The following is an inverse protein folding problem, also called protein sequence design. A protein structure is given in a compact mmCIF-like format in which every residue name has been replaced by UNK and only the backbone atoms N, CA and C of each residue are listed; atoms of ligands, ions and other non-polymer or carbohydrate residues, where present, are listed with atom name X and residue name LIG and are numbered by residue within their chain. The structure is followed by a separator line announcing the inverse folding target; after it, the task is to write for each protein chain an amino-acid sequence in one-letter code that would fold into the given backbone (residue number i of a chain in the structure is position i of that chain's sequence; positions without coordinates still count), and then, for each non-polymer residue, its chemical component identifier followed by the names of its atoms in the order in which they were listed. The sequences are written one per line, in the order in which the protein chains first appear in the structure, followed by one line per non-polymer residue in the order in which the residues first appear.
data_IF_277330446089
#
_entry.id   IF_277330446089
#
_cell.length_a   1.000
_cell.length_b   1.000
_cell.length_c   1.000
_cell.angle_alpha   90.00
_cell.angle_beta   90.00
_cell.angle_gamma   90.00
#
_symmetry.space_group_name_H-M   'P 1'
#
loop_
_entity.id
_entity.type
_entity.pdbx_description
1 polymer ?
#
# COMPACT_ATOMS: atom_id res chain seq x y z
N UNK A 1 8.81 16.02 -13.21
CA UNK A 1 9.55 15.20 -12.20
C UNK A 1 8.99 15.19 -10.55
N UNK A 2 8.48 13.99 -10.20
CA UNK A 2 7.58 13.86 -9.14
C UNK A 2 8.68 13.80 -8.08
N UNK A 3 8.40 15.00 -7.32
CA UNK A 3 9.07 15.07 -6.14
C UNK A 3 9.42 14.23 -4.91
N UNK A 4 10.18 14.05 -4.82
CA UNK A 4 10.71 12.40 -4.14
C UNK A 4 10.49 12.30 -2.63
N UNK A 5 10.22 14.07 -1.73
CA UNK A 5 9.94 14.18 -0.58
C UNK A 5 7.98 13.77 -0.32
N UNK A 6 7.27 14.03 -1.87
CA UNK A 6 6.27 13.81 -1.97
C UNK A 6 6.08 12.53 -2.01
N UNK A 7 6.53 11.17 -2.46
CA UNK A 7 6.73 10.04 -1.97
C UNK A 7 7.12 9.57 -1.02
N UNK A 8 8.24 10.11 0.10
CA UNK A 8 8.27 10.18 1.42
C UNK A 8 7.35 10.12 1.88
N UNK A 9 6.36 11.42 2.10
CA UNK A 9 5.50 11.86 2.92
C UNK A 9 3.85 10.50 3.04
N UNK A 10 3.94 9.70 1.56
CA UNK A 10 3.04 8.65 1.63
C UNK A 10 3.04 7.78 3.06
N UNK A 11 2.48 8.04 3.59
CA UNK A 11 1.90 7.28 4.76
C UNK A 11 0.49 6.41 5.07
N UNK A 12 0.95 5.08 5.81
CA UNK A 12 -0.07 3.85 5.58
C UNK A 12 -1.22 5.10 6.47
N UNK A 13 -2.61 5.29 5.79
CA UNK A 13 -3.79 5.75 6.71
C UNK A 13 -3.79 5.43 7.67
N UNK A 14 -3.85 4.33 8.39
CA UNK A 14 -4.18 3.45 9.55
C UNK A 14 -3.38 3.70 10.55
N UNK A 15 -1.85 3.83 9.97
CA UNK A 15 -0.99 3.65 11.33
C UNK A 15 -0.12 5.70 11.25
N UNK A 16 -0.35 6.34 10.50
CA UNK A 16 -0.32 7.86 10.44
C UNK A 16 -0.85 8.13 11.55
N UNK A 17 -1.71 8.18 12.15
CA UNK A 17 -2.35 8.63 13.38
C UNK A 17 -1.36 8.17 14.64
N UNK A 18 -0.63 7.12 14.61
CA UNK A 18 -0.22 6.44 16.14
C UNK A 18 1.33 6.14 15.85
N UNK A 19 1.92 6.44 14.50
CA UNK A 19 2.84 5.41 14.33
C UNK A 19 3.24 6.56 12.91
N UNK A 20 4.84 5.90 12.71
CA UNK A 20 5.42 6.25 11.29
C UNK A 20 4.63 5.99 9.89
N UNK A 21 3.98 4.76 10.01
CA UNK A 21 3.13 4.35 8.62
C UNK A 21 4.28 4.03 7.38
N UNK A 22 5.08 3.90 7.34
CA UNK A 22 5.72 3.66 6.16
C UNK A 22 5.63 2.60 5.36
N UNK A 23 5.38 2.92 4.30
CA UNK A 23 5.15 1.93 3.03
C UNK A 23 6.11 1.74 2.19
N UNK A 24 6.26 0.92 1.33
CA UNK A 24 6.89 -0.10 0.49
C UNK A 24 6.28 -0.21 -0.70
N UNK A 25 7.24 0.33 -1.67
CA UNK A 25 6.60 -0.40 -3.22
C UNK A 25 7.04 -1.57 -2.95
N UNK A 26 5.82 -2.28 -3.64
CA UNK A 26 6.16 -3.91 -3.90
C UNK A 26 5.48 -4.16 -5.21
N UNK A 27 6.17 -4.59 -6.04
CA UNK A 27 6.19 -5.22 -7.36
C UNK A 27 5.31 -4.04 -8.19
N UNK A 28 6.07 -2.86 -8.12
CA UNK A 28 5.24 -1.65 -8.71
C UNK A 28 3.65 -1.72 -8.60
N UNK A 29 3.07 -2.25 -8.13
CA UNK A 29 1.15 -2.65 -8.17
C UNK A 29 1.19 -2.61 -6.46
N UNK A 30 1.72 -2.28 -5.06
CA UNK A 30 1.22 -2.60 -4.20
C UNK A 30 1.80 -1.76 -3.32
N UNK A 31 1.14 -1.23 -2.10
CA UNK A 31 1.92 -0.51 -1.22
C UNK A 31 2.01 -0.99 -0.24
N UNK A 32 3.08 -1.66 0.60
CA UNK A 32 2.53 -2.64 1.80
C UNK A 32 3.47 -2.00 3.05
N UNK A 33 2.80 -1.68 4.01
CA UNK A 33 2.93 -1.05 5.20
C UNK A 33 3.99 -2.19 6.10
N UNK A 34 5.04 -1.64 6.55
CA UNK A 34 5.93 -2.49 7.14
C UNK A 34 5.59 -2.49 8.66
N UNK A 35 4.22 -1.48 8.94
CA UNK A 35 4.33 -1.67 10.57
C UNK A 35 2.92 -2.50 10.83
N UNK A 36 1.77 -2.68 9.68
CA UNK A 36 0.55 -2.87 10.29
C UNK A 36 0.59 -4.78 8.98
N UNK A 37 0.98 -4.17 8.04
CA UNK A 37 1.40 -5.38 7.45
C UNK A 37 0.21 -5.59 6.28
N UNK A 38 -0.51 -4.17 6.30
CA UNK A 38 -1.23 -3.91 4.98
C UNK A 38 -0.90 -4.00 3.97
N UNK A 39 -1.84 -3.95 3.03
CA UNK A 39 -1.03 -3.98 1.22
C UNK A 39 -2.30 -3.67 0.60
N UNK A 40 -1.91 -2.14 -0.09
CA UNK A 40 -3.00 -1.56 -0.87
C UNK A 40 -2.26 -1.55 -2.43
N UNK A 41 -3.62 -1.86 -3.62
CA UNK A 41 -3.15 -2.21 -4.60
C UNK A 41 -3.22 -0.75 -5.44
N UNK A 42 -1.85 -0.85 -6.47
CA UNK A 42 -2.28 0.30 -7.17
C UNK A 42 -3.18 -0.12 -8.55
N UNK A 43 -3.90 1.02 -8.84
CA UNK A 43 -5.28 0.29 -9.73
C UNK A 43 -5.11 1.61 -10.59
N UNK A 44 -4.60 1.31 -12.04
CA UNK A 44 -4.51 2.45 -12.90
C UNK A 44 -3.83 3.49 -12.63
N UNK A 45 -2.64 3.22 -12.23
CA UNK A 45 -1.52 4.62 -11.56
C UNK A 45 -2.11 4.95 -9.98
N UNK A 46 -3.16 4.60 -9.76
CA UNK A 46 -4.06 5.42 -8.34
C UNK A 46 -3.63 4.45 -7.30
N UNK A 47 -3.52 4.40 -6.16
CA UNK A 47 -2.75 3.96 -4.83
C UNK A 47 -4.69 3.78 -4.17
N UNK A 48 -5.35 2.74 -3.77
CA UNK A 48 -6.37 2.69 -3.31
C UNK A 48 -5.84 2.05 -1.97
N UNK A 49 -5.86 3.59 -1.04
CA UNK A 49 -5.17 3.82 0.19
C UNK A 49 -6.49 3.57 1.13
N UNK A 50 -8.01 2.32 0.31
CA UNK A 50 -8.98 2.13 1.73
C UNK A 50 -8.34 1.11 2.77
N UNK A 51 -8.74 1.60 3.42
CA UNK A 51 -8.12 0.63 4.85
C UNK A 51 -8.87 -0.88 4.56
N UNK A 52 -10.02 -0.98 4.05
CA UNK A 52 -10.53 -2.37 3.59
C UNK A 52 -9.95 -3.23 3.03
N UNK A 53 -9.51 -2.45 1.94
CA UNK A 53 -8.81 -2.93 1.12
C UNK A 53 -7.20 -3.80 1.37
N UNK A 54 -6.64 -2.79 1.88
CA UNK A 54 -5.60 -3.26 2.35
C UNK A 54 -5.42 -4.21 3.44
N UNK A 55 -6.81 -4.45 4.23
CA UNK A 55 -6.86 -5.20 5.40
C UNK A 55 -6.95 -6.99 4.68
N UNK A 56 -7.48 -7.12 3.52
CA UNK A 56 -8.08 -8.13 2.63
C UNK A 56 -6.44 -9.15 2.52
N UNK A 57 -5.16 -8.23 2.48
CA UNK A 57 -4.38 -8.71 2.23
C UNK A 57 -3.25 -8.72 3.38
N UNK A 58 -3.73 -8.59 4.73
CA UNK A 58 -2.45 -8.46 5.47
C UNK A 58 -2.07 -10.15 5.66
N UNK A 59 -2.49 -10.91 5.84
CA UNK A 59 -2.37 -12.51 5.71
C UNK A 59 -1.58 -12.84 4.39
N UNK A 60 -1.78 -12.33 3.61
CA UNK A 60 -0.92 -12.88 2.11
C UNK A 60 0.44 -12.01 2.05
N UNK A 61 1.16 -13.14 1.50
CA UNK A 61 3.00 -12.81 1.70
C UNK A 61 3.13 -11.91 0.54
N UNK A 62 3.81 -10.63 0.46
CA UNK A 62 3.92 -10.16 -0.61
C UNK A 62 4.60 -10.83 -1.83
N UNK A 63 4.90 -11.38 -1.69
CA UNK A 63 5.43 -12.66 -2.97
C UNK A 63 4.37 -13.36 -3.83
N UNK A 64 3.52 -13.76 -3.11
CA UNK A 64 2.04 -14.17 -3.58
C UNK A 64 0.60 -13.13 -4.12
N UNK A 65 1.26 -12.03 -3.27
CA UNK A 65 0.58 -10.56 -4.30
C UNK A 65 0.26 -10.37 -5.70
N UNK A 66 -1.10 -10.83 -6.18
CA UNK A 66 -1.35 -10.73 -8.02
C UNK A 66 -0.84 -9.73 -8.87
N UNK A 67 -0.52 -9.92 -9.91
CA UNK A 67 -0.03 -9.13 -10.82
C UNK A 67 -0.49 -8.66 -12.35
N UNK A 68 -1.58 -7.91 -12.33
CA UNK A 68 -1.70 -6.18 -11.94
C UNK A 68 -2.96 -7.11 -10.80
N UNK A 69 -2.66 -5.87 -10.26
CA UNK A 69 -3.68 -5.81 -8.25
C UNK A 69 -5.11 -5.76 -8.79
N UNK A 70 -5.95 -6.27 -8.21
CA UNK A 70 -7.07 -6.32 -8.44
C UNK A 70 -8.36 -5.10 -8.02
N UNK A 71 -8.97 -4.65 -9.25
CA UNK A 71 -10.21 -3.75 -8.80
C UNK A 71 -10.24 -3.99 -7.76
N UNK A 72 -10.46 -3.17 -6.27
CA UNK A 72 -11.40 -3.32 -5.48
C UNK A 72 -12.74 -3.02 -5.83
N UNK A 73 -13.49 -3.95 -5.07
CA UNK A 73 -15.05 -4.19 -5.67
C UNK A 73 -16.24 -3.13 -5.51
#
# INVERSE_FOLDING_TARGET
MINQDLLELLRCPACVKEKEGRLQLVKETWLVCEECGRKYPIVEDIPVMLISEGDKWIESKASDLPVPAPRPA
#
